data_IF_750682552209
#
_entry.id   IF_750682552209
#
_cell.length_a   1.000
_cell.length_b   1.000
_cell.length_c   1.000
_cell.angle_alpha   90.00
_cell.angle_beta   90.00
_cell.angle_gamma   90.00
#
_symmetry.space_group_name_H-M   'P 1'
#
loop_
_entity.id
_entity.type
_entity.pdbx_description
1 polymer ?
#
# COMPACT_ATOMS: atom_id res chain seq x y z
N UNK A 1 9.51 -8.57 -27.79
CA UNK A 1 9.98 -7.91 -26.74
C UNK A 1 9.07 -8.52 -25.93
N UNK A 2 9.50 -9.25 -24.77
CA UNK A 2 8.56 -9.33 -23.83
C UNK A 2 8.23 -8.98 -23.07
N UNK A 3 8.22 -7.47 -22.97
CA UNK A 3 8.30 -6.40 -21.28
C UNK A 3 6.77 -5.78 -22.66
N UNK A 4 6.78 -5.83 -23.68
CA UNK A 4 5.17 -5.16 -24.56
C UNK A 4 4.31 -6.25 -24.58
N UNK A 5 5.08 -7.86 -24.70
CA UNK A 5 3.65 -8.65 -24.33
C UNK A 5 3.05 -8.27 -22.96
N UNK A 6 4.32 -8.36 -22.16
CA UNK A 6 3.15 -7.78 -20.69
C UNK A 6 2.57 -6.50 -20.41
N UNK A 7 2.37 -5.82 -21.07
CA UNK A 7 1.63 -4.66 -21.08
C UNK A 7 0.74 -4.29 -22.64
N UNK A 8 1.07 -5.36 -23.16
CA UNK A 8 -0.25 -5.49 -24.30
C UNK A 8 -1.21 -6.47 -24.22
N UNK A 9 -0.83 -7.58 -23.64
CA UNK A 9 -2.09 -8.83 -23.34
C UNK A 9 -3.14 -7.93 -22.22
N UNK A 10 -3.98 -8.55 -22.13
CA UNK A 10 -4.84 -8.17 -21.16
C UNK A 10 -4.69 -8.24 -19.57
N UNK A 11 -4.08 -10.06 -19.95
CA UNK A 11 -3.17 -10.56 -18.35
C UNK A 11 -2.28 -9.47 -17.63
N UNK A 12 -1.32 -9.31 -18.42
CA UNK A 12 -0.55 -8.25 -18.14
C UNK A 12 -0.55 -6.93 -17.69
N UNK A 13 -1.98 -6.06 -18.01
CA UNK A 13 -2.58 -5.11 -17.44
C UNK A 13 -3.07 -5.03 -16.19
N UNK A 14 -4.13 -6.18 -16.04
CA UNK A 14 -4.59 -6.51 -15.29
C UNK A 14 -3.55 -6.84 -13.60
N UNK A 15 -2.72 -7.87 -14.04
CA UNK A 15 -1.38 -8.20 -13.00
C UNK A 15 -0.48 -7.05 -12.54
N UNK A 16 -0.45 -5.91 -13.40
CA UNK A 16 0.17 -5.02 -12.95
C UNK A 16 -0.60 -3.67 -11.92
N UNK A 17 -1.92 -3.82 -12.68
CA UNK A 17 -3.37 -3.24 -11.51
C UNK A 17 -3.26 -3.91 -10.25
N UNK A 18 -3.20 -4.86 -10.67
CA UNK A 18 -3.51 -5.74 -9.19
C UNK A 18 -2.11 -6.11 -8.51
N UNK A 19 -0.93 -5.89 -8.76
CA UNK A 19 0.13 -5.23 -8.04
C UNK A 19 0.29 -4.34 -7.22
N UNK A 20 -0.42 -3.06 -8.07
CA UNK A 20 -0.24 -1.40 -7.79
C UNK A 20 -1.45 -1.41 -6.58
N UNK A 21 -2.43 -2.12 -6.81
CA UNK A 21 -3.63 -2.11 -5.69
C UNK A 21 -3.05 -2.68 -4.36
N UNK A 22 -2.31 -3.85 -4.16
CA UNK A 22 -2.05 -4.82 -3.52
C UNK A 22 -0.81 -3.55 -2.62
N UNK A 23 -0.10 -3.29 -3.65
CA UNK A 23 1.16 -2.08 -2.76
C UNK A 23 0.47 -1.11 -2.01
N UNK A 24 -0.86 -0.27 -2.85
CA UNK A 24 -1.50 0.69 -2.67
C UNK A 24 -2.49 0.87 -1.29
N UNK A 25 -2.60 -0.62 -0.71
CA UNK A 25 -3.44 -1.02 0.02
C UNK A 25 -2.57 -1.03 1.39
N UNK A 26 -0.98 -1.80 1.29
CA UNK A 26 -0.03 -2.15 2.03
C UNK A 26 0.30 -0.68 2.90
N UNK A 27 0.70 0.56 1.96
CA UNK A 27 1.05 1.82 1.75
C UNK A 27 0.07 2.65 2.93
N UNK A 28 -1.41 2.22 2.49
CA UNK A 28 -2.55 3.12 2.62
C UNK A 28 -2.53 2.28 4.78
N UNK A 29 -2.39 1.03 4.82
CA UNK A 29 -2.58 0.27 5.81
C UNK A 29 -1.54 0.90 6.93
N UNK A 30 -0.27 0.88 6.63
CA UNK A 30 0.97 1.28 7.18
C UNK A 30 0.47 2.63 7.81
N UNK A 31 0.18 3.48 6.77
CA UNK A 31 0.20 4.85 6.90
C UNK A 31 -1.09 5.25 7.94
N UNK A 32 -2.45 4.47 7.77
CA UNK A 32 -3.69 4.49 8.88
C UNK A 32 -3.23 4.01 10.20
N UNK A 33 -2.65 2.65 10.14
CA UNK A 33 -1.61 2.49 11.41
C UNK A 33 -0.78 3.55 12.20
N UNK A 34 -0.05 4.00 11.55
CA UNK A 34 1.50 5.07 12.17
C UNK A 34 0.47 6.08 11.99
N UNK A 35 -0.95 6.40 11.60
CA UNK A 35 -1.44 7.79 12.15
C UNK A 35 -2.47 7.52 13.09
N UNK A 36 -2.97 6.44 13.48
CA UNK A 36 -4.06 6.24 15.02
C UNK A 36 -2.86 5.91 16.02
N UNK A 37 -1.61 5.24 15.56
CA UNK A 37 -0.78 4.82 17.05
C UNK A 37 0.14 6.58 17.44
N UNK A 38 0.17 7.32 16.47
CA UNK A 38 0.89 8.61 17.01
C UNK A 38 -0.40 9.24 17.90
N UNK A 39 -1.76 8.59 17.88
CA UNK A 39 -3.06 9.65 18.22
C UNK A 39 -2.73 8.50 19.65
N UNK A 40 -2.09 7.74 19.79
CA UNK A 40 -2.07 6.31 20.88
C UNK A 40 -1.05 7.08 21.83
N UNK A 41 0.02 7.00 21.26
CA UNK A 41 1.67 7.31 21.80
C UNK A 41 1.26 9.01 22.47
N UNK A 42 0.53 9.51 21.59
CA UNK A 42 0.22 11.37 22.23
C UNK A 42 -0.80 11.19 23.72
N UNK A 43 -1.66 10.23 23.70
CA UNK A 43 -2.57 9.88 24.67
C UNK A 43 -1.88 9.14 25.90
N UNK A 44 -0.90 8.16 26.01
CA UNK A 44 -0.49 7.32 26.86
C UNK A 44 1.33 7.80 27.27
N UNK A 45 2.11 8.52 26.19
CA UNK A 45 2.88 9.08 26.36
C UNK A 45 3.05 10.61 27.89
N UNK A 46 1.80 10.76 28.31
CA UNK A 46 1.57 12.04 29.15
C UNK A 46 1.21 11.47 31.04
N UNK A 47 2.09 10.42 31.25
CA UNK A 47 1.88 9.44 31.94
C UNK A 47 3.14 8.65 32.64
N UNK A 48 4.20 9.20 32.35
CA UNK A 48 5.26 9.16 32.98
C UNK A 48 5.31 9.82 34.38
#
# INVERSE_FOLDING_TARGET
>A
MALQELFSTDIGLLSVFTIGFIIAMGVFLVRFVKRHMQEDERAHGAGQ
#
